data_IF_750533824766
#
_entry.id   IF_750533824766
#
_cell.length_a   1.000
_cell.length_b   1.000
_cell.length_c   1.000
_cell.angle_alpha   90.00
_cell.angle_beta   90.00
_cell.angle_gamma   90.00
#
_symmetry.space_group_name_H-M   'P 1'
#
loop_
_entity.id
_entity.type
_entity.pdbx_description
1 polymer ?
#
# COMPACT_ATOMS: atom_id res chain seq x y z
N UNK A 1 2.17 5.46 5.26
CA UNK A 1 2.50 5.94 6.48
C UNK A 1 3.00 5.87 7.39
N UNK A 2 3.12 7.01 8.07
CA UNK A 2 3.90 6.85 9.32
C UNK A 2 3.37 7.74 10.54
N UNK A 3 3.69 7.45 11.59
CA UNK A 3 2.96 8.34 13.02
C UNK A 3 3.87 7.93 13.81
N UNK A 4 4.56 9.44 14.15
CA UNK A 4 5.70 9.65 15.76
C UNK A 4 4.82 10.31 17.38
N UNK A 5 5.39 9.68 18.27
CA UNK A 5 5.22 9.47 19.37
C UNK A 5 5.99 9.63 20.41
N UNK A 6 5.87 10.14 21.78
CA UNK A 6 7.00 10.31 22.74
C UNK A 6 6.87 8.78 23.64
N UNK A 7 7.19 7.98 23.59
CA UNK A 7 7.23 6.83 24.55
C UNK A 7 8.31 6.29 26.13
N UNK A 8 7.98 5.33 26.53
CA UNK A 8 8.90 4.20 26.86
C UNK A 8 10.13 4.23 26.74
N UNK A 9 11.23 4.40 27.72
CA UNK A 9 12.79 3.69 27.13
C UNK A 9 12.03 2.10 26.30
N UNK A 10 13.34 1.79 25.34
CA UNK A 10 13.64 0.41 25.10
C UNK A 10 13.72 -0.72 26.11
N UNK A 11 13.80 -0.15 26.95
CA UNK A 11 14.94 -0.93 28.19
C UNK A 11 13.94 -0.70 29.50
N UNK A 12 12.49 -0.29 29.32
CA UNK A 12 11.62 -0.67 29.91
C UNK A 12 10.52 -1.68 29.52
N UNK A 13 10.12 -1.07 27.74
CA UNK A 13 9.49 -2.08 26.86
C UNK A 13 9.56 -1.62 25.77
N UNK A 14 9.14 -2.46 24.79
CA UNK A 14 8.70 -2.33 23.41
C UNK A 14 7.43 -1.84 23.08
N UNK A 15 6.91 -0.74 22.24
CA UNK A 15 5.28 -0.63 22.38
C UNK A 15 5.07 -1.36 21.54
N UNK A 16 3.63 -2.38 21.61
CA UNK A 16 3.07 -3.19 20.39
C UNK A 16 2.16 -1.74 19.73
N UNK A 17 2.05 -2.23 18.03
CA UNK A 17 2.01 -1.48 17.38
C UNK A 17 0.49 -2.16 16.68
N UNK A 18 -0.58 -1.66 16.53
CA UNK A 18 -1.65 -2.55 15.52
C UNK A 18 -2.23 -1.21 14.70
N UNK A 19 -2.93 -1.88 13.74
CA UNK A 19 -3.70 -1.06 12.90
C UNK A 19 -5.30 -1.05 12.89
N UNK A 20 -5.77 0.27 12.60
CA UNK A 20 -7.33 -0.08 13.11
C UNK A 20 -8.09 0.53 12.05
N UNK A 21 -8.79 -0.48 11.19
CA UNK A 21 -9.66 0.09 10.19
C UNK A 21 -11.04 0.52 10.84
N UNK A 22 -11.98 1.71 9.78
CA UNK A 22 -12.79 2.02 10.47
C UNK A 22 -13.79 1.46 9.47
N UNK A 23 -15.12 0.34 10.20
CA UNK A 23 -16.17 -0.15 9.84
C UNK A 23 -17.69 -0.03 9.49
N UNK A 24 -17.27 1.40 10.58
CA UNK A 24 -18.58 2.20 10.45
C UNK A 24 -18.16 3.30 10.95
N UNK A 25 -19.18 4.56 11.40
CA UNK A 25 -18.97 5.86 11.54
C UNK A 25 -18.20 5.68 13.06
N UNK A 26 -17.12 6.36 13.15
CA UNK A 26 -16.20 6.03 14.24
C UNK A 26 -16.12 4.68 15.17
N UNK A 27 -16.77 3.26 14.34
CA UNK A 27 -16.70 2.23 14.57
C UNK A 27 -15.31 1.55 14.18
N UNK A 28 -14.68 1.25 15.25
CA UNK A 28 -12.98 0.84 14.45
C UNK A 28 -12.53 -0.34 14.94
N UNK A 29 -12.39 -1.64 13.90
CA UNK A 29 -11.91 -2.84 14.20
C UNK A 29 -9.96 -2.60 13.70
N UNK A 30 -9.05 -3.66 14.90
CA UNK A 30 -8.01 -4.02 14.56
C UNK A 30 -7.97 -4.94 13.34
N UNK A 31 -7.26 -4.64 12.69
CA UNK A 31 -6.90 -5.55 11.06
C UNK A 31 -6.63 -6.43 11.58
N UNK A 32 -7.23 -7.73 11.15
CA UNK A 32 -6.28 -9.27 11.79
C UNK A 32 -6.22 -9.82 9.87
N UNK A 33 -5.48 -10.71 10.92
CA UNK A 33 -5.01 -11.88 9.74
C UNK A 33 -6.39 -13.22 10.03
N UNK A 34 -6.06 -14.10 8.78
CA UNK A 34 -7.59 -15.13 8.73
C UNK A 34 -7.03 -15.71 9.79
N UNK A 35 -5.83 -16.05 11.09
CA UNK A 35 -5.68 -16.90 11.60
C UNK A 35 -6.68 -16.03 13.37
N UNK A 36 -7.27 -14.68 12.76
CA UNK A 36 -7.60 -13.96 13.98
C UNK A 36 -6.33 -13.01 14.65
N UNK A 37 -5.47 -13.20 14.52
CA UNK A 37 -4.39 -13.07 14.94
C UNK A 37 -4.17 -11.27 14.36
N UNK A 38 -4.38 -9.80 14.92
CA UNK A 38 -3.87 -8.98 14.97
C UNK A 38 -2.56 -8.88 13.57
N UNK A 39 -2.62 -7.41 12.69
CA UNK A 39 -1.65 -6.87 12.41
C UNK A 39 -0.87 -5.98 13.26
N UNK A 40 0.62 -7.04 13.10
CA UNK A 40 1.46 -6.35 14.28
C UNK A 40 2.82 -7.22 14.08
N UNK A 41 3.81 -6.26 14.73
CA UNK A 41 5.30 -6.54 14.61
C UNK A 41 5.59 -6.31 13.24
N UNK A 42 6.38 -7.36 12.22
CA UNK A 42 6.90 -7.24 11.26
C UNK A 42 6.15 -6.68 10.36
N UNK A 43 4.99 -6.07 10.17
CA UNK A 43 3.90 -5.86 9.36
C UNK A 43 4.38 -4.11 9.51
N UNK A 44 5.41 -3.27 10.31
CA UNK A 44 5.52 -2.19 10.55
C UNK A 44 7.25 -2.16 10.95
N UNK A 45 7.82 -1.09 10.35
CA UNK A 45 9.00 -0.25 10.63
C UNK A 45 8.50 0.32 12.09
N UNK A 46 9.67 0.17 13.10
CA UNK A 46 9.54 0.41 14.36
C UNK A 46 10.45 1.39 14.34
N UNK A 47 11.12 2.32 14.28
CA UNK A 47 12.39 3.52 14.71
C UNK A 47 11.96 4.18 16.21
N UNK A 48 13.14 3.75 17.04
CA UNK A 48 13.37 4.67 18.24
C UNK A 48 14.19 4.81 18.27
N UNK A 49 14.47 6.91 18.76
CA UNK A 49 15.56 7.72 19.12
C UNK A 49 15.51 8.14 20.48
N UNK A 50 16.50 8.19 21.33
CA UNK A 50 16.26 8.76 22.51
C UNK A 50 16.82 10.84 22.43
N UNK A 51 16.24 11.18 23.02
CA UNK A 51 16.89 12.89 22.91
C UNK A 51 17.09 13.05 24.21
N UNK A 52 18.71 13.83 24.56
CA UNK A 52 19.73 13.84 24.08
C UNK A 52 19.95 11.99 23.65
N UNK A 53 20.59 12.00 22.90
CA UNK A 53 21.30 10.77 22.22
C UNK A 53 22.19 10.31 22.54
N UNK A 54 23.34 11.23 23.30
CA UNK A 54 24.12 11.12 24.05
C UNK A 54 24.24 11.60 25.66
N UNK A 55 23.71 11.53 26.74
CA UNK A 55 23.95 11.99 27.79
C UNK A 55 24.62 12.26 28.61
N UNK A 56 24.95 13.70 28.77
CA UNK A 56 25.69 14.36 29.35
C UNK A 56 26.73 13.51 31.33
N UNK A 57 25.18 12.59 31.57
CA UNK A 57 25.58 12.20 33.02
C UNK A 57 24.49 10.92 33.07
N UNK A 58 25.21 9.68 33.31
CA UNK A 58 24.75 8.71 33.77
C UNK A 58 23.64 8.47 33.88
N UNK A 59 23.05 9.76 34.58
CA UNK A 59 21.16 9.94 35.16
C UNK A 59 20.91 10.78 34.43
N UNK A 60 21.38 11.49 33.38
CA UNK A 60 20.32 12.47 32.73
C UNK A 60 19.10 11.96 32.03
N UNK A 61 17.97 12.04 32.50
CA UNK A 61 16.40 11.80 31.72
C UNK A 61 16.74 11.84 30.15
N UNK A 62 15.99 11.51 29.60
CA UNK A 62 16.14 11.31 28.04
C UNK A 62 14.35 11.36 28.08
N UNK A 63 14.22 12.03 26.46
CA UNK A 63 12.82 12.14 25.98
C UNK A 63 13.12 10.75 25.04
N UNK A 64 11.82 9.60 25.13
CA UNK A 64 12.28 8.41 23.70
C UNK A 64 11.11 8.98 22.85
N UNK A 65 11.40 9.08 21.38
CA UNK A 65 10.43 9.69 20.23
C UNK A 65 10.71 8.24 19.35
N UNK A 66 9.70 7.88 19.27
CA UNK A 66 9.20 6.68 18.55
C UNK A 66 8.47 6.66 17.33
N UNK A 67 8.73 5.76 16.36
CA UNK A 67 8.08 6.07 15.04
C UNK A 67 7.84 5.08 14.07
N UNK A 68 6.27 4.90 13.79
CA UNK A 68 6.41 3.49 12.85
C UNK A 68 5.76 4.16 11.65
N UNK A 69 6.33 3.41 10.87
CA UNK A 69 5.96 2.87 9.52
C UNK A 69 4.98 1.64 9.04
N UNK A 70 4.26 1.87 8.32
CA UNK A 70 3.39 1.34 7.34
C UNK A 70 3.55 0.96 5.72
N UNK A 71 4.04 0.18 5.25
CA UNK A 71 3.84 0.31 4.06
C UNK A 71 2.54 -0.23 3.40
N UNK A 72 1.63 0.62 2.65
CA UNK A 72 0.26 0.25 2.72
C UNK A 72 -0.15 -0.68 1.46
N UNK A 73 0.08 -1.86 2.22
CA UNK A 73 -0.09 -3.43 0.92
C UNK A 73 -0.77 -4.65 1.89
N UNK A 74 -1.33 -5.41 1.43
CA UNK A 74 -2.94 -6.23 2.00
C UNK A 74 -1.60 -7.07 2.96
N UNK A 75 -2.08 -7.07 4.25
CA UNK A 75 -1.06 -7.97 5.15
C UNK A 75 -1.21 -9.52 5.04
N UNK A 76 -0.21 -10.10 4.92
CA UNK A 76 0.09 -11.69 4.68
C UNK A 76 -0.59 -12.33 5.30
N UNK A 77 -1.51 -13.64 4.70
CA UNK A 77 -2.80 -13.85 5.78
C UNK A 77 -4.06 -13.32 6.06
N UNK A 78 -4.29 -11.99 5.02
CA UNK A 78 -5.45 -11.72 4.76
C UNK A 78 -6.40 -12.73 3.81
N UNK A 79 -7.72 -13.16 4.62
CA UNK A 79 -8.58 -13.77 3.71
C UNK A 79 -8.75 -13.34 2.47
N UNK A 80 -8.50 -14.70 1.39
CA UNK A 80 -8.81 -14.69 -0.15
C UNK A 80 -7.68 -13.97 -0.57
N UNK A 81 -6.92 -13.05 -0.17
CA UNK A 81 -5.71 -12.05 -0.41
C UNK A 81 -4.36 -12.87 0.17
N UNK A 82 -3.70 -14.13 0.04
CA UNK A 82 -2.95 -14.74 0.08
C UNK A 82 -1.51 -14.53 -0.75
N UNK A 83 -1.58 -14.55 -2.08
CA UNK A 83 -0.86 -14.16 -2.95
C UNK A 83 -0.04 -12.92 -3.03
N UNK A 84 1.17 -13.46 -3.77
CA UNK A 84 1.85 -11.85 -4.34
C UNK A 84 1.42 -10.80 -5.03
N UNK A 85 0.27 -11.70 -5.67
CA UNK A 85 -0.25 -10.43 -6.71
C UNK A 85 -1.55 -9.50 -6.38
N UNK A 86 -1.52 -10.07 -4.60
CA UNK A 86 -2.66 -9.62 -3.71
C UNK A 86 -2.26 -8.63 -2.89
N UNK A 87 -0.94 -8.40 -2.99
CA UNK A 87 -0.49 -7.64 -2.48
C UNK A 87 -0.90 -5.97 -2.12
N UNK A 88 -1.30 -5.53 -3.68
CA UNK A 88 -1.89 -4.60 -3.45
C UNK A 88 -3.39 -3.91 -3.85
N UNK A 89 -3.84 -5.08 -3.01
CA UNK A 89 -5.24 -5.20 -2.68
C UNK A 89 -5.56 -4.79 -0.91
N UNK A 90 -4.93 -4.09 -0.74
CA UNK A 90 -5.37 -3.06 0.53
C UNK A 90 -6.91 -2.43 0.93
N UNK A 91 -7.98 -3.06 0.93
CA UNK A 91 -8.93 -2.47 1.30
C UNK A 91 -9.12 -1.05 1.84
N UNK A 92 -9.55 -0.31 0.93
CA UNK A 92 -9.96 1.25 0.54
C UNK A 92 -10.40 1.48 1.94
N UNK A 93 -10.46 2.52 2.67
CA UNK A 93 -11.32 3.57 3.46
C UNK A 93 -10.52 4.16 4.95
N UNK A 94 -10.53 4.26 6.05
CA UNK A 94 -10.36 5.25 6.65
C UNK A 94 -9.50 3.65 7.61
N UNK A 95 -8.14 4.67 8.08
CA UNK A 95 -7.16 3.26 9.00
C UNK A 95 -6.47 4.68 10.12
N UNK A 96 -6.40 3.82 11.42
CA UNK A 96 -5.29 4.55 12.75
C UNK A 96 -4.68 3.60 12.77
N UNK A 97 -3.57 4.43 13.66
CA UNK A 97 -2.33 3.32 14.16
C UNK A 97 -3.42 3.33 15.72
N UNK A 98 -2.91 2.23 16.43
CA UNK A 98 -2.72 2.25 17.53
C UNK A 98 -1.90 1.46 18.51
N UNK A 99 -1.13 2.15 19.59
CA UNK A 99 -0.31 1.86 19.98
C UNK A 99 -0.86 2.03 21.65
N UNK A 100 0.07 0.48 22.07
CA UNK A 100 -0.13 0.24 23.62
C UNK A 100 1.71 -0.01 24.01
N UNK A 101 1.57 0.97 24.86
CA UNK A 101 2.99 0.81 25.62
C UNK A 101 2.75 -0.02 27.11
N UNK A 102 4.09 0.71 28.23
CA UNK A 102 3.98 0.32 29.56
C UNK A 102 3.12 1.58 30.29
N UNK A 103 2.10 1.46 30.25
CA UNK A 103 1.10 2.55 31.39
C UNK A 103 0.65 3.42 30.41
N UNK A 104 0.63 3.34 29.03
CA UNK A 104 -0.21 4.27 27.99
C UNK A 104 -0.44 3.57 26.67
N UNK A 105 -1.60 4.60 26.60
CA UNK A 105 -2.46 3.85 24.71
C UNK A 105 -2.12 5.22 24.15
N UNK A 106 -1.98 4.95 22.89
CA UNK A 106 -2.02 6.41 21.96
C UNK A 106 -2.77 5.71 20.88
N UNK A 107 -3.70 6.74 20.19
CA UNK A 107 -4.24 6.06 18.73
C UNK A 107 -3.59 7.57 17.81
N UNK A 108 -3.33 7.43 16.27
CA UNK A 108 -2.90 8.43 15.62
C UNK A 108 -4.41 9.47 15.22
N UNK A 109 -4.58 10.07 14.89
CA UNK A 109 -5.32 10.88 13.99
C UNK A 109 -5.97 9.59 12.37
N UNK A 110 -6.94 9.34 11.98
CA UNK A 110 -6.86 8.69 11.28
C UNK A 110 -6.24 9.73 10.01
N UNK A 111 -6.26 8.66 8.95
CA UNK A 111 -5.62 8.57 7.19
C UNK A 111 -6.16 7.79 6.54
N UNK A 112 -6.52 8.64 5.16
CA UNK A 112 -7.52 7.65 3.74
C UNK A 112 -6.16 6.76 3.46
N UNK A 113 -6.59 5.33 3.46
CA UNK A 113 -6.19 4.67 2.35
C UNK A 113 -7.58 4.40 0.66
N UNK A 114 -6.89 5.07 -0.23
CA UNK A 114 -7.34 5.25 -1.66
C UNK A 114 -6.68 4.68 -2.51
N UNK A 115 -7.35 4.13 -3.49
CA UNK A 115 -6.32 3.40 -5.07
C UNK A 115 -5.37 4.14 -5.03
N UNK A 116 -4.42 3.09 -5.64
CA UNK A 116 -2.77 3.63 -5.72
C UNK A 116 -2.72 4.07 -7.24
N UNK A 117 -1.91 4.80 -7.82
CA UNK A 117 -1.71 4.67 -9.55
C UNK A 117 -0.72 3.65 -9.89
N UNK A 118 -1.11 3.23 -11.01
CA UNK A 118 0.08 2.69 -11.43
C UNK A 118 0.47 3.28 -12.88
N UNK A 119 2.00 3.07 -12.94
CA UNK A 119 2.60 3.62 -14.48
C UNK A 119 2.58 2.42 -15.20
N UNK A 120 1.69 3.57 -15.90
CA UNK A 120 1.35 2.95 -17.34
C UNK A 120 2.10 3.48 -18.86
N UNK A 121 2.63 2.46 -19.87
CA UNK A 121 3.16 2.86 -20.54
C UNK A 121 2.22 2.20 -21.79
N UNK A 122 1.36 2.87 -22.89
CA UNK A 122 0.53 2.05 -23.77
C UNK A 122 0.71 2.78 -25.20
N UNK A 123 0.62 2.36 -26.48
CA UNK A 123 0.41 2.91 -27.75
C UNK A 123 -0.62 2.10 -28.43
N UNK A 124 -1.02 2.45 -29.37
CA UNK A 124 -2.21 2.51 -30.53
C UNK A 124 -0.94 2.49 -31.86
N UNK A 125 -0.69 1.05 -32.52
CA UNK A 125 -0.10 0.99 -33.96
C UNK A 125 -1.23 -0.30 -34.35
N UNK A 126 -1.00 -0.42 -35.63
CA UNK A 126 -2.07 -1.29 -36.70
C UNK A 126 -3.46 -1.30 -36.31
N UNK A 127 -4.14 -0.95 -35.42
CA UNK A 127 -5.52 -1.51 -34.78
C UNK A 127 -5.11 -2.12 -33.26
N UNK A 128 -4.07 -1.75 -32.84
CA UNK A 128 -3.97 -2.68 -31.36
C UNK A 128 -3.55 -1.52 -30.62
N UNK A 129 -4.03 -1.65 -29.00
CA UNK A 129 -3.46 -1.69 -28.30
C UNK A 129 -2.48 -2.35 -27.42
N UNK A 130 -1.61 -1.78 -27.31
CA UNK A 130 -0.10 -2.29 -26.41
C UNK A 130 0.13 -1.51 -25.59
N UNK A 131 0.74 -2.21 -24.27
CA UNK A 131 1.21 -1.66 -22.92
C UNK A 131 1.69 -2.30 -22.00
N UNK A 132 2.21 -1.78 -20.73
CA UNK A 132 2.76 -2.26 -20.17
C UNK A 132 2.47 -1.45 -18.46
N UNK A 133 1.86 -1.84 -17.43
CA UNK A 133 1.59 -1.36 -16.06
C UNK A 133 2.84 -1.95 -14.82
N UNK A 134 2.78 -1.20 -14.26
CA UNK A 134 3.66 -1.31 -13.21
C UNK A 134 3.42 -0.59 -11.88
N UNK A 135 3.60 -1.24 -10.38
CA UNK A 135 3.60 -0.37 -9.31
C UNK A 135 4.33 0.31 -9.02
N UNK A 136 5.44 1.43 -8.50
CA UNK A 136 6.40 1.50 -7.95
C UNK A 136 6.00 2.38 -6.62
N UNK A 137 7.05 1.93 -5.50
CA UNK A 137 6.76 2.27 -4.45
C UNK A 137 8.45 2.69 -4.15
N UNK A 138 9.02 3.67 -4.52
CA UNK A 138 10.27 4.27 -4.28
C UNK A 138 10.78 4.20 -3.02
N UNK A 139 10.01 3.62 -1.77
CA UNK A 139 10.10 4.00 -0.58
C UNK A 139 9.90 2.61 0.19
N UNK A 140 9.57 1.71 -0.80
CA UNK A 140 8.59 0.46 -0.24
C UNK A 140 10.10 -0.49 0.45
N UNK A 141 9.56 -1.57 1.09
CA UNK A 141 10.82 -2.38 1.23
C UNK A 141 9.81 -4.00 1.80
N UNK A 142 8.16 -3.87 1.73
CA UNK A 142 7.73 -5.05 1.22
C UNK A 142 7.96 -6.30 0.38
N UNK A 143 7.97 -7.45 0.49
CA UNK A 143 7.69 -7.95 -0.46
C UNK A 143 6.95 -7.66 -1.78
N UNK A 144 6.67 -7.53 -3.09
CA UNK A 144 6.24 -7.21 -3.98
C UNK A 144 6.27 -8.30 -4.97
N UNK A 145 7.35 -9.02 -5.24
CA UNK A 145 7.94 -9.63 -6.26
C UNK A 145 8.93 -10.57 -6.38
N UNK A 146 8.95 -11.24 -6.36
CA UNK A 146 10.14 -12.51 -5.95
C UNK A 146 11.28 -12.35 -6.38
N UNK A 147 11.41 -11.88 -7.31
CA UNK A 147 12.90 -11.49 -7.96
C UNK A 147 13.39 -10.00 -8.01
N UNK A 148 12.33 -8.62 -7.94
CA UNK A 148 12.80 -7.47 -7.80
C UNK A 148 12.74 -7.26 -6.83
N UNK A 149 13.78 -5.81 -6.66
CA UNK A 149 13.67 -5.13 -5.14
C UNK A 149 11.97 -4.47 -4.77
N UNK A 150 12.06 -4.45 -3.91
CA UNK A 150 10.79 -3.42 -3.17
C UNK A 150 10.45 -2.29 -3.59
N UNK A 151 11.38 -1.55 -3.72
CA UNK A 151 11.70 -0.17 -4.44
C UNK A 151 12.31 0.21 -5.72
N UNK A 152 11.91 -0.56 -6.44
CA UNK A 152 11.71 -0.79 -7.92
C UNK A 152 10.29 -1.29 -8.73
N UNK A 153 10.26 -0.44 -9.97
CA UNK A 153 9.04 -0.94 -10.52
C UNK A 153 8.69 -2.51 -10.52
N UNK A 154 7.62 -2.74 -10.03
CA UNK A 154 7.32 -4.16 -10.07
C UNK A 154 5.94 -4.07 -11.22
N UNK A 155 5.92 -5.37 -11.83
CA UNK A 155 4.72 -5.49 -12.90
C UNK A 155 3.24 -5.41 -11.94
N UNK A 156 2.63 -4.75 -12.55
CA UNK A 156 0.85 -4.98 -11.98
C UNK A 156 0.39 -6.68 -12.91
N UNK A 157 -0.57 -7.37 -12.44
CA UNK A 157 -0.15 -8.88 -12.84
C UNK A 157 -1.94 -9.26 -12.57
N UNK A 158 -2.40 -10.03 -13.84
CA UNK A 158 -3.66 -10.62 -13.30
C UNK A 158 -4.79 -10.08 -14.24
N UNK A 159 -6.30 -9.98 -14.22
CA UNK A 159 -7.20 -8.77 -14.84
C UNK A 159 -7.52 -7.67 -14.67
N UNK A 160 -7.89 -6.72 -15.61
CA UNK A 160 -8.15 -5.64 -15.71
C UNK A 160 -8.98 -5.06 -16.93
N UNK A 161 -9.40 -3.76 -16.20
CA UNK A 161 -10.47 -3.06 -17.11
C UNK A 161 -9.53 -1.72 -18.11
N UNK A 162 -9.76 -1.90 -19.73
CA UNK A 162 -8.59 -1.49 -20.12
C UNK A 162 -10.11 -0.22 -20.55
N UNK A 163 -10.46 0.94 -19.86
CA UNK A 163 -11.04 2.17 -20.24
C UNK A 163 -10.74 3.00 -21.12
N UNK A 164 -10.92 2.77 -22.88
CA UNK A 164 -10.39 3.64 -23.42
C UNK A 164 -11.35 5.08 -23.83
N UNK A 165 -10.94 6.02 -23.87
CA UNK A 165 -11.82 7.58 -24.30
C UNK A 165 -11.61 7.66 -25.54
N UNK A 166 -12.69 7.86 -26.43
CA UNK A 166 -12.91 8.04 -27.62
C UNK A 166 -13.89 9.39 -27.72
N UNK A 167 -13.59 9.72 -29.49
CA UNK A 167 -14.64 10.43 -29.34
C UNK A 167 -16.45 10.36 -29.51
N UNK A 168 -16.89 9.07 -29.49
CA UNK A 168 -17.96 8.86 -28.61
C UNK A 168 -18.34 8.63 -27.40
N UNK A 169 -17.33 8.31 -27.02
CA UNK A 169 -17.44 7.75 -25.09
C UNK A 169 -16.34 7.10 -24.51
N UNK A 170 -16.74 6.60 -23.74
CA UNK A 170 -15.66 5.17 -22.90
C UNK A 170 -16.06 4.25 -23.31
N UNK A 171 -15.25 3.48 -23.39
CA UNK A 171 -14.97 2.28 -24.18
C UNK A 171 -14.21 0.97 -23.16
N UNK A 172 -15.00 0.27 -22.73
CA UNK A 172 -13.97 -0.95 -21.50
C UNK A 172 -13.68 -1.98 -21.85
N UNK A 173 -13.02 -2.37 -22.02
CA UNK A 173 -12.12 -4.14 -23.05
C UNK A 173 -11.77 -4.38 -21.70
N UNK A 174 -11.78 -5.88 -21.80
CA UNK A 174 -11.24 -6.54 -20.44
C UNK A 174 -10.61 -6.72 -21.00
N UNK A 175 -9.05 -7.00 -20.34
CA UNK A 175 -7.75 -7.71 -20.37
C UNK A 175 -7.06 -8.58 -19.51
N UNK A 176 -5.67 -9.21 -19.44
CA UNK A 176 -5.11 -9.91 -18.39
C UNK A 176 -3.97 -9.87 -18.58
N UNK A 177 -3.41 -8.96 -18.18
CA UNK A 177 -1.80 -8.57 -17.84
C UNK A 177 -0.75 -9.85 -17.18
N UNK A 178 0.14 -9.72 -18.34
CA UNK A 178 0.75 -10.90 -18.47
C UNK A 178 1.96 -10.71 -17.14
N UNK A 179 2.94 -11.81 -16.54
CA UNK A 179 3.66 -11.51 -15.70
C UNK A 179 4.53 -10.28 -15.87
N UNK A 180 4.83 -9.94 -17.23
CA UNK A 180 5.64 -8.73 -17.12
C UNK A 180 5.02 -7.15 -16.88
N UNK A 181 3.84 -7.48 -16.47
CA UNK A 181 2.94 -6.30 -16.90
C UNK A 181 1.85 -6.30 -18.00
N UNK A 182 2.60 -6.64 -19.12
CA UNK A 182 2.07 -6.35 -20.25
C UNK A 182 0.60 -6.76 -20.62
N UNK A 183 -0.07 -5.99 -21.99
CA UNK A 183 -1.40 -6.40 -22.20
C UNK A 183 -1.33 -5.99 -24.22
N UNK A 184 -2.32 -6.26 -24.64
CA UNK A 184 -2.06 -6.66 -25.86
C UNK A 184 -3.22 -6.82 -26.57
N UNK A 185 -4.18 -5.45 -27.20
CA UNK A 185 -5.78 -5.84 -27.20
C UNK A 185 -6.45 -5.21 -28.59
N UNK A 186 -6.95 -5.10 -29.48
CA UNK A 186 -7.76 -4.78 -30.28
C UNK A 186 -8.11 -3.28 -30.01
N UNK A 187 -7.42 -2.23 -29.99
CA UNK A 187 -7.73 -0.79 -29.69
C UNK A 187 -9.18 -0.44 -30.22
N UNK A 188 -10.01 0.35 -29.22
CA UNK A 188 -11.15 0.67 -30.18
C UNK A 188 -11.01 1.88 -30.83
N UNK A 189 -11.77 2.14 -31.45
CA UNK A 189 -11.67 2.88 -32.59
C UNK A 189 -11.96 4.00 -32.63
N UNK A 190 -10.74 5.07 -32.37
CA UNK A 190 -10.56 6.66 -32.43
C UNK A 190 -10.15 7.00 -30.47
N UNK A 191 -9.49 5.77 -30.13
CA UNK A 191 -9.09 5.94 -28.68
C UNK A 191 -7.93 6.86 -28.82
N UNK A 192 -7.95 8.02 -27.76
CA UNK A 192 -6.96 9.53 -27.27
C UNK A 192 -6.49 8.62 -26.09
N UNK A 193 -7.05 8.06 -25.22
CA UNK A 193 -6.46 7.67 -24.10
C UNK A 193 -7.26 6.06 -23.80
N UNK A 194 -6.07 5.84 -22.66
CA UNK A 194 -6.68 4.77 -22.16
C UNK A 194 -6.38 4.88 -20.51
N UNK A 195 -7.17 4.31 -19.80
CA UNK A 195 -6.95 3.84 -18.35
C UNK A 195 -6.98 2.22 -18.08
N UNK A 196 -6.13 2.03 -17.47
CA UNK A 196 -5.95 0.24 -16.61
C UNK A 196 -7.00 0.43 -15.15
N UNK A 197 -7.57 0.03 -15.14
CA UNK A 197 -7.97 -0.14 -13.65
C UNK A 197 -8.18 -1.98 -13.32
N UNK A 198 -7.24 -2.30 -11.97
CA UNK A 198 -7.34 -3.39 -11.36
C UNK A 198 -8.29 -3.80 -10.72
N UNK A 199 -8.67 -5.14 -10.38
CA UNK A 199 -9.70 -5.10 -9.52
C UNK A 199 -9.77 -5.27 -7.98
N UNK A 200 -9.11 -4.10 -8.02
CA UNK A 200 -8.39 -3.85 -6.49
C UNK A 200 -9.38 -2.26 -6.65
N UNK A 201 -9.56 -1.14 -7.83
CA UNK A 201 -9.72 -0.14 -7.97
C UNK A 201 -8.63 0.52 -8.34
N UNK A 202 -7.30 -0.14 -8.36
CA UNK A 202 -5.72 0.37 -8.48
C UNK A 202 -6.01 1.46 -10.21
N UNK A 203 -5.19 2.19 -10.59
CA UNK A 203 -5.83 2.55 -11.71
C UNK A 203 -3.64 3.31 -12.61
N UNK A 204 -4.10 3.87 -13.32
CA UNK A 204 -3.08 3.82 -14.19
C UNK A 204 -3.59 4.69 -15.69
N UNK A 205 -3.22 5.81 -16.44
CA UNK A 205 -3.65 6.43 -17.28
C UNK A 205 -2.42 6.85 -18.09
N UNK A 206 -3.00 7.01 -19.53
CA UNK A 206 -2.10 7.82 -20.74
C UNK A 206 -2.78 8.08 -21.83
N UNK A 207 -2.23 9.37 -22.46
CA UNK A 207 -2.74 9.71 -23.53
C UNK A 207 -1.59 10.06 -24.78
N UNK A 208 -2.48 9.14 -25.75
CA UNK A 208 -2.08 9.09 -27.48
C UNK A 208 -1.80 10.41 -27.82
#
# INVERSE_FOLDING_TARGET
AIFAWMGESPRAGTPTITIEREVSEDTWETLRRRSGRPVEDQDFLLYHTPDPLIPSTPLQERTHRWAVEWQLVTPLGTEGLDTLGDRVGLATGRYRFHVAGTGYEITSRPFEVAPTTMELEAAIAGGRLTGRARFHAPQGWRLLHLTLRSNEPVPATGEVTLRATTGEGDVDVMATLDPDGRFDVAAPAGATAVQVIDRFGNVGDVTF
#
